data_IF_321831794167
#
_entry.id   IF_321831794167
#
_cell.length_a   1.000
_cell.length_b   1.000
_cell.length_c   1.000
_cell.angle_alpha   90.00
_cell.angle_beta   90.00
_cell.angle_gamma   90.00
#
_symmetry.space_group_name_H-M   'P 1'
#
loop_
_entity.id
_entity.type
_entity.pdbx_description
1 polymer ?
#
# COMPACT_ATOMS: atom_id res chain seq x y z
N UNK A 1 -7.21 2.32 8.84
CA UNK A 1 -6.31 1.89 7.98
C UNK A 1 -5.76 0.70 9.31
N UNK A 2 -5.27 -0.46 9.14
CA UNK A 2 -4.05 -1.64 9.53
C UNK A 2 -3.19 -1.27 10.61
N UNK A 3 -2.50 -2.15 11.06
CA UNK A 3 -1.61 -2.18 11.49
C UNK A 3 -0.77 -2.83 10.53
N UNK A 4 0.74 -3.16 10.45
CA UNK A 4 1.83 -2.98 9.91
C UNK A 4 1.41 -5.03 9.70
N UNK A 5 1.34 -5.60 10.89
CA UNK A 5 1.40 -6.89 11.26
C UNK A 5 0.14 -7.33 10.76
N UNK A 6 -1.11 -6.99 10.95
CA UNK A 6 -2.23 -7.64 10.15
C UNK A 6 -2.34 -7.01 8.84
N UNK A 7 -1.78 -6.09 8.20
CA UNK A 7 -1.58 -5.99 6.27
C UNK A 7 -0.49 -7.30 6.32
N UNK A 8 0.65 -7.57 7.08
CA UNK A 8 1.30 -8.66 6.39
C UNK A 8 0.46 -9.96 6.18
N UNK A 9 -0.22 -10.38 8.00
CA UNK A 9 -1.07 -11.21 7.64
C UNK A 9 -2.29 -11.77 6.28
N UNK A 10 -2.62 -10.58 5.59
CA UNK A 10 -3.39 -10.22 4.71
C UNK A 10 -2.70 -10.70 3.52
N UNK A 11 -1.19 -9.87 3.19
CA UNK A 11 -0.69 -10.18 2.17
C UNK A 11 -0.59 -11.75 2.01
N UNK A 12 -0.30 -12.21 2.88
CA UNK A 12 0.14 -14.04 2.70
C UNK A 12 -0.75 -14.68 2.94
N UNK A 13 -2.49 -14.14 3.54
CA UNK A 13 -3.68 -14.93 2.79
C UNK A 13 -3.92 -14.74 1.13
N UNK A 14 -4.09 -13.30 1.15
CA UNK A 14 -3.68 -13.00 -0.31
C UNK A 14 -3.08 -13.45 -1.46
N UNK A 15 -2.18 -13.66 -0.75
CA UNK A 15 -0.95 -14.69 -2.17
C UNK A 15 -1.85 -16.07 -2.25
N UNK A 16 -1.84 -16.74 -1.00
CA UNK A 16 -2.40 -17.97 -0.98
C UNK A 16 -3.99 -18.60 -1.48
N UNK A 17 -4.35 -17.30 -1.49
CA UNK A 17 -6.01 -17.23 -2.03
C UNK A 17 -5.79 -17.34 -3.61
N UNK A 18 -5.04 -16.47 -4.14
CA UNK A 18 -4.87 -15.97 -5.56
C UNK A 18 -4.24 -17.38 -6.63
N UNK A 19 -4.86 -17.26 -7.57
CA UNK A 19 -4.25 -18.01 -8.57
C UNK A 19 -3.20 -16.99 -9.42
N UNK A 20 -2.08 -17.43 -9.70
CA UNK A 20 -1.12 -16.88 -10.70
C UNK A 20 -1.56 -16.09 -11.93
N UNK A 21 -0.95 -14.66 -11.79
CA UNK A 21 -1.47 -13.46 -12.33
C UNK A 21 -3.20 -12.74 -11.45
N UNK A 22 -3.05 -13.55 -10.59
CA UNK A 22 -4.44 -12.74 -9.78
C UNK A 22 -3.83 -11.71 -9.36
N UNK A 23 -4.81 -10.65 -8.72
CA UNK A 23 -4.66 -9.13 -7.90
C UNK A 23 -5.18 -8.77 -6.88
N UNK A 24 -4.69 -8.60 -6.26
CA UNK A 24 -4.84 -7.63 -4.45
C UNK A 24 -5.07 -5.81 -4.99
N UNK A 25 -6.03 -5.54 -4.26
CA UNK A 25 -6.09 -4.15 -4.14
C UNK A 25 -6.10 -3.73 -2.66
N UNK A 26 -5.32 -3.62 -2.45
CA UNK A 26 -4.63 -2.39 -1.44
C UNK A 26 -4.55 -1.06 -1.25
N UNK A 27 -5.65 -0.46 0.45
CA UNK A 27 -5.15 0.63 0.60
C UNK A 27 -4.83 1.01 2.22
N UNK A 28 -3.42 1.50 2.21
CA UNK A 28 -3.23 1.82 3.63
C UNK A 28 -3.06 3.55 3.58
N UNK A 29 -3.31 4.12 4.99
CA UNK A 29 -3.24 5.43 5.26
C UNK A 29 -1.51 5.86 5.25
N UNK A 30 -1.37 6.91 4.36
CA UNK A 30 -0.33 7.02 3.84
C UNK A 30 0.53 8.68 4.30
N UNK A 31 1.07 8.60 5.48
CA UNK A 31 1.86 9.30 6.36
C UNK A 31 2.90 10.25 5.28
N UNK A 32 3.55 9.99 3.83
CA UNK A 32 3.65 10.66 3.20
C UNK A 32 3.47 11.95 2.17
N UNK A 33 1.88 11.57 2.31
CA UNK A 33 0.85 12.68 1.35
C UNK A 33 0.63 13.92 2.48
N UNK A 34 0.22 14.79 1.57
CA UNK A 34 0.10 16.06 2.68
C UNK A 34 -1.45 15.89 3.59
N UNK A 35 -2.47 15.17 2.64
CA UNK A 35 -3.46 15.11 3.76
C UNK A 35 -3.51 13.90 4.82
N UNK A 36 -2.57 12.62 4.52
CA UNK A 36 -2.00 12.00 5.47
C UNK A 36 -1.32 12.37 7.04
N UNK A 37 -0.54 12.99 6.22
CA UNK A 37 0.38 13.56 7.18
C UNK A 37 -0.49 14.51 8.36
N UNK A 38 -1.05 15.52 7.75
CA UNK A 38 -1.79 16.06 8.65
C UNK A 38 -2.54 15.65 9.41
N UNK A 39 -3.47 14.09 8.94
CA UNK A 39 -4.60 13.18 9.91
C UNK A 39 -3.54 12.80 10.80
N UNK A 40 -2.42 12.22 10.50
CA UNK A 40 -1.60 11.82 11.64
C UNK A 40 -1.01 12.78 12.63
N UNK A 41 -1.04 14.32 12.19
CA UNK A 41 -0.41 15.13 12.89
C UNK A 41 -1.19 15.56 14.10
N UNK A 42 -2.60 15.39 13.68
CA UNK A 42 -4.03 15.68 14.65
C UNK A 42 -3.73 14.87 15.48
N UNK A 43 -3.71 13.63 15.28
CA UNK A 43 -3.91 12.29 16.23
C UNK A 43 -2.83 12.14 17.30
N UNK A 44 -3.19 12.46 18.42
CA UNK A 44 -2.14 12.07 19.74
C UNK A 44 -1.61 10.65 20.36
N UNK A 45 -2.55 9.56 19.86
CA UNK A 45 -2.22 8.20 20.23
C UNK A 45 -2.57 7.34 18.48
N UNK A 46 -2.09 6.78 18.54
CA UNK A 46 -3.19 5.55 17.60
C UNK A 46 -4.06 4.99 17.91
N UNK A 47 -5.18 4.76 17.18
CA UNK A 47 -6.81 3.95 18.25
C UNK A 47 -6.98 3.07 17.11
N UNK A 48 -7.81 2.09 17.43
CA UNK A 48 -8.31 1.27 16.33
C UNK A 48 -8.98 1.62 15.53
N UNK A 49 -9.98 2.93 15.84
CA UNK A 49 -10.80 3.71 15.18
C UNK A 49 -9.96 5.00 14.37
N UNK A 50 -8.78 5.06 14.50
CA UNK A 50 -7.90 5.83 14.24
C UNK A 50 -7.21 5.23 12.96
N UNK A 51 -5.92 5.91 12.65
CA UNK A 51 -5.39 5.58 11.27
C UNK A 51 -4.31 5.28 11.51
N UNK A 52 -3.57 3.94 11.33
CA UNK A 52 -1.95 3.30 10.83
C UNK A 52 -1.44 3.60 9.79
N UNK A 53 -0.75 4.57 10.29
CA UNK A 53 -0.12 4.98 8.77
C UNK A 53 1.04 4.62 8.29
N UNK A 54 1.02 4.57 7.41
CA UNK A 54 2.43 3.45 6.91
C UNK A 54 3.28 4.87 5.83
N UNK A 55 4.20 4.48 5.34
CA UNK A 55 5.19 4.96 3.79
C UNK A 55 5.03 4.10 2.85
N UNK A 56 4.66 4.32 1.59
CA UNK A 56 5.16 3.36 0.39
C UNK A 56 6.04 2.43 0.67
N UNK A 57 7.27 2.83 1.11
CA UNK A 57 8.45 1.45 1.01
C UNK A 57 8.33 0.68 1.95
N UNK A 58 7.36 1.01 3.43
CA UNK A 58 6.67 -0.24 4.10
C UNK A 58 6.44 -0.77 3.36
N UNK A 59 5.17 -0.94 2.54
CA UNK A 59 4.21 -1.60 1.92
C UNK A 59 5.06 -2.19 0.30
N UNK A 60 5.82 -1.78 -0.07
CA UNK A 60 6.69 -2.65 -1.17
C UNK A 60 7.36 -3.41 -0.44
N UNK A 61 8.41 -3.39 0.42
CA UNK A 61 8.62 -4.33 0.89
C UNK A 61 7.69 -5.72 2.09
N UNK A 62 6.89 -5.44 2.51
CA UNK A 62 6.27 -6.18 2.70
C UNK A 62 5.09 -7.13 1.29
N UNK A 63 4.89 -6.37 0.83
CA UNK A 63 4.10 -7.16 -0.80
C UNK A 63 5.51 -8.14 -1.34
N UNK A 64 6.42 -7.25 -1.69
CA UNK A 64 7.62 -7.97 -2.30
C UNK A 64 8.24 -9.51 -1.27
N UNK A 65 8.40 -9.30 -0.18
CA UNK A 65 8.43 -10.33 0.77
C UNK A 65 7.59 -11.59 0.84
N UNK A 66 6.28 -11.04 0.47
CA UNK A 66 5.11 -11.70 0.48
C UNK A 66 4.94 -12.43 -1.10
N UNK A 67 5.84 -12.37 -2.12
CA UNK A 67 6.15 -12.67 -3.19
C UNK A 67 5.19 -11.94 -4.61
N UNK A 68 4.61 -11.00 -3.81
CA UNK A 68 3.60 -9.93 -5.52
C UNK A 68 4.56 -8.81 -6.17
N UNK A 69 4.20 -9.08 -7.30
CA UNK A 69 4.63 -7.76 -7.77
C UNK A 69 4.10 -6.51 -7.48
N UNK A 70 4.54 -5.22 -7.55
CA UNK A 70 4.08 -3.84 -7.82
C UNK A 70 3.41 -3.70 -9.27
N UNK A 71 2.17 -3.95 -9.25
CA UNK A 71 1.74 -3.82 -10.53
C UNK A 71 1.19 -2.08 -10.61
N UNK A 72 0.64 -1.47 -10.10
CA UNK A 72 0.31 0.18 -10.03
C UNK A 72 0.10 0.81 -8.91
N UNK A 73 0.20 1.72 -8.31
CA UNK A 73 -0.27 2.73 -7.30
C UNK A 73 -0.95 4.27 -7.74
N UNK A 74 -0.89 4.71 -6.90
CA UNK A 74 -1.74 5.93 -6.58
C UNK A 74 -0.89 7.53 -6.45
N UNK A 75 0.32 7.03 -6.42
CA UNK A 75 1.19 7.86 -5.59
C UNK A 75 1.53 9.29 -6.91
N UNK A 76 1.44 8.31 -8.37
CA UNK A 76 1.50 9.29 -9.16
C UNK A 76 0.10 10.56 -9.35
N UNK A 77 -0.98 9.86 -9.03
CA UNK A 77 -2.30 9.86 -8.95
C UNK A 77 -2.36 11.64 -7.84
N UNK A 78 -1.54 12.19 -6.87
CA UNK A 78 -1.14 13.03 -6.55
C UNK A 78 -1.07 14.48 -7.03
N UNK A 79 -2.23 15.14 -7.15
CA UNK A 79 -1.51 16.53 -7.47
C UNK A 79 -0.88 16.72 -6.61
N UNK A 80 0.21 17.04 -7.04
CA UNK A 80 1.22 18.81 -6.08
C UNK A 80 0.41 19.95 -6.49
N UNK A 81 -0.11 19.56 -5.35
CA UNK A 81 -0.83 21.13 -4.72
C UNK A 81 -0.67 21.35 -3.47
N UNK A 82 0.33 22.58 -3.90
CA UNK A 82 1.11 22.85 -2.11
C UNK A 82 -0.24 24.21 -2.07
N UNK A 83 -1.38 24.14 -2.31
CA UNK A 83 -2.60 25.33 -1.96
C UNK A 83 -3.36 24.42 -1.44
N UNK A 84 -4.09 24.90 -0.17
CA UNK A 84 -5.11 24.94 0.48
C UNK A 84 -6.17 25.18 -0.36
N UNK A 85 -6.61 24.10 -0.58
CA UNK A 85 -8.43 23.83 -1.53
C UNK A 85 -8.54 23.03 -2.65
N UNK A 86 -7.42 22.12 -3.39
CA UNK A 86 -8.21 21.55 -4.57
C UNK A 86 -7.08 19.83 -4.20
N UNK A 87 -7.75 19.65 -3.54
CA UNK A 87 -7.65 18.10 -3.91
C UNK A 87 -7.91 17.22 -5.23
N UNK A 88 -7.87 16.20 -5.49
CA UNK A 88 -8.11 15.40 -6.86
C UNK A 88 -9.72 15.07 -6.85
N UNK A 89 -10.38 15.81 -6.08
CA UNK A 89 -11.96 15.53 -5.58
C UNK A 89 -12.49 13.87 -4.84
N UNK A 90 -10.96 13.28 -4.77
CA UNK A 90 -11.12 12.09 -4.19
C UNK A 90 -10.10 11.97 -3.07
N UNK A 91 -10.90 12.35 -0.89
CA UNK A 91 -10.02 11.93 -0.41
C UNK A 91 -8.89 10.80 -0.41
N UNK A 92 -9.24 9.90 -1.39
CA UNK A 92 -8.28 8.51 -0.91
C UNK A 92 -7.12 8.87 -2.07
N UNK A 93 -7.24 9.58 -2.88
CA UNK A 93 -5.90 9.66 -3.56
C UNK A 93 -4.69 10.75 -2.87
N UNK A 94 -5.52 11.41 -2.52
CA UNK A 94 -4.92 12.35 -1.61
C UNK A 94 -4.11 11.84 -0.09
N UNK A 95 -5.17 11.61 0.48
CA UNK A 95 -4.55 10.29 1.93
C UNK A 95 -3.88 9.01 1.84
N UNK A 96 -4.71 8.34 0.88
CA UNK A 96 -4.24 7.17 1.09
C UNK A 96 -2.83 7.14 0.21
N UNK A 97 -2.23 5.52 0.42
CA UNK A 97 -1.76 5.11 -0.85
C UNK A 97 -2.72 3.92 -1.11
N UNK A 98 -3.33 3.89 -2.48
CA UNK A 98 -3.68 2.43 -3.28
C UNK A 98 -2.84 1.91 -4.13
N UNK A 99 -3.03 0.21 -4.15
CA UNK A 99 -1.84 -0.49 -4.63
C UNK A 99 -2.84 -1.52 -5.38
N UNK A 100 -2.16 -1.54 -5.98
CA UNK A 100 -2.58 -2.98 -6.93
C UNK A 100 -1.02 -3.76 -6.73
N UNK A 101 -1.59 -5.19 -6.91
CA UNK A 101 -0.38 -6.26 -6.10
C UNK A 101 -0.90 -7.40 -7.42
N UNK A 102 0.07 -8.09 -8.09
CA UNK A 102 0.17 -9.05 -8.82
C UNK A 102 0.64 -10.14 -8.24
N UNK A 103 0.04 -11.03 -8.31
CA UNK A 103 0.49 -12.58 -7.73
C UNK A 103 1.67 -13.01 -9.48
N UNK A 104 2.63 -13.09 -9.00
CA UNK A 104 3.55 -13.83 -11.02
C UNK A 104 2.63 -15.20 -10.64
N UNK A 105 2.98 -14.81 -12.60
CA UNK A 105 2.44 -15.73 -13.51
C UNK A 105 3.06 -17.46 -13.00
N UNK A 106 2.75 -18.52 -13.62
CA UNK A 106 3.56 -19.90 -13.25
C UNK A 106 4.80 -19.94 -14.07
N UNK A 107 6.16 -20.17 -12.60
CA UNK A 107 7.19 -19.98 -13.58
C UNK A 107 7.68 -19.06 -12.99
N UNK A 108 7.10 -17.74 -13.41
CA UNK A 108 8.18 -16.60 -12.60
C UNK A 108 8.98 -16.80 -11.30
N UNK A 109 8.08 -17.31 -10.50
CA UNK A 109 8.99 -17.42 -8.92
C UNK A 109 9.56 -18.19 -8.78
N UNK A 110 10.40 -19.00 -9.80
CA UNK A 110 11.34 -19.42 -10.17
C UNK A 110 12.83 -19.02 -10.50
N UNK A 111 12.28 -17.84 -11.58
CA UNK A 111 13.29 -16.83 -11.67
C UNK A 111 13.60 -15.51 -10.39
N UNK A 112 12.81 -15.10 -10.16
CA UNK A 112 12.95 -14.31 -8.98
C UNK A 112 13.82 -14.99 -7.86
N UNK A 113 13.36 -16.27 -6.80
CA UNK A 113 14.24 -16.82 -6.29
C UNK A 113 15.50 -17.15 -6.45
N UNK A 114 15.82 -17.27 -7.75
CA UNK A 114 17.44 -17.35 -8.15
C UNK A 114 17.81 -16.28 -7.83
N UNK A 115 17.62 -14.94 -8.14
CA UNK A 115 18.46 -13.40 -8.40
C UNK A 115 18.32 -12.88 -6.88
N UNK A 116 17.53 -13.67 -5.56
CA UNK A 116 17.57 -12.63 -4.74
C UNK A 116 18.64 -13.44 -3.53
N UNK A 117 19.02 -14.97 -4.07
CA UNK A 117 20.50 -15.32 -3.39
C UNK A 117 21.89 -15.02 -4.04
#
# INVERSE_FOLDING_TARGET
HMDLHLVWRYLNAFYAALRPGGRAFISVADVTSAAGFRRFSAQSTPTVGGFLFMCPEMLRTLAARAGFEWERDSLGLRRQGEGEGEGNGNVYYDRDLLVLLRKPEEGAEAAAAAAAA
#
